data_IF_418459575048
#
_entry.id   IF_418459575048
#
_cell.length_a   1.000
_cell.length_b   1.000
_cell.length_c   1.000
_cell.angle_alpha   90.00
_cell.angle_beta   90.00
_cell.angle_gamma   90.00
#
_symmetry.space_group_name_H-M   'P 1'
#
loop_
_entity.id
_entity.type
_entity.pdbx_description
1 polymer ?
#
# COMPACT_ATOMS: atom_id res chain seq x y z
N UNK A 1 -12.20 -21.62 -8.65
CA UNK A 1 -13.08 -21.84 -7.59
C UNK A 1 -12.97 -20.85 -7.37
N UNK A 2 -14.87 -20.39 -7.48
CA UNK A 2 -15.89 -18.89 -7.55
C UNK A 2 -15.32 -19.10 -5.37
N UNK A 3 -14.67 -17.78 -4.52
CA UNK A 3 -14.81 -17.40 -3.55
C UNK A 3 -15.66 -17.02 -3.08
N UNK A 4 -16.63 -18.00 -2.83
CA UNK A 4 -17.95 -17.15 -2.10
C UNK A 4 -17.41 -16.72 -0.99
N UNK A 5 -18.00 -15.01 -0.91
CA UNK A 5 -18.16 -14.14 0.31
C UNK A 5 -19.11 -14.63 1.72
N UNK A 6 -18.67 -14.35 2.54
CA UNK A 6 -19.13 -15.13 4.04
C UNK A 6 -20.49 -14.25 4.09
N UNK A 7 -21.53 -14.63 4.46
CA UNK A 7 -22.79 -13.99 4.65
C UNK A 7 -22.79 -12.58 5.48
N UNK A 8 -21.98 -12.33 6.33
CA UNK A 8 -21.59 -11.40 7.25
C UNK A 8 -20.63 -10.16 6.32
N UNK A 9 -20.25 -10.59 5.31
CA UNK A 9 -19.59 -9.66 4.71
C UNK A 9 -20.68 -9.24 3.36
N UNK A 10 -21.36 -9.65 2.89
CA UNK A 10 -22.68 -9.61 1.87
C UNK A 10 -23.83 -8.79 2.79
N UNK A 11 -23.94 -8.87 4.11
CA UNK A 11 -25.03 -8.69 5.11
C UNK A 11 -24.27 -6.90 5.08
N UNK A 12 -22.60 -7.11 5.40
CA UNK A 12 -22.28 -5.74 5.32
C UNK A 12 -22.04 -4.88 4.66
N UNK A 13 -22.13 -5.28 2.95
CA UNK A 13 -21.98 -4.65 1.94
C UNK A 13 -23.09 -4.22 1.67
N UNK A 14 -24.46 -4.79 1.65
CA UNK A 14 -26.13 -4.53 0.78
C UNK A 14 -26.05 -3.86 2.37
N UNK A 15 -25.58 -3.12 3.73
CA UNK A 15 -26.09 -2.10 4.44
C UNK A 15 -25.23 -1.17 4.20
N UNK A 16 -23.85 -0.98 3.79
CA UNK A 16 -23.67 0.05 3.10
C UNK A 16 -24.04 0.52 1.50
N UNK A 17 -24.62 -0.25 1.04
CA UNK A 17 -25.44 0.24 -0.82
C UNK A 17 -26.92 1.05 -0.10
N UNK A 18 -27.80 0.67 1.05
CA UNK A 18 -28.78 0.84 1.31
C UNK A 18 -28.41 2.50 1.84
N UNK A 19 -27.75 2.65 2.72
CA UNK A 19 -27.27 4.05 3.32
C UNK A 19 -26.44 4.95 2.53
N UNK A 20 -25.98 4.44 1.27
CA UNK A 20 -25.29 5.43 0.48
C UNK A 20 -26.20 5.84 -0.49
N UNK A 21 -25.67 7.45 -0.62
CA UNK A 21 -26.62 8.45 -1.56
C UNK A 21 -25.51 8.68 -2.55
N UNK A 22 -24.98 7.59 -3.32
CA UNK A 22 -23.88 8.40 -4.07
C UNK A 22 -24.50 7.61 -5.16
N UNK A 23 -23.84 8.30 -6.46
CA UNK A 23 -24.23 7.64 -7.64
C UNK A 23 -24.05 6.29 -7.85
N UNK A 24 -22.89 5.90 -7.72
CA UNK A 24 -22.56 4.35 -7.99
C UNK A 24 -23.12 3.47 -7.29
N UNK A 25 -23.87 3.72 -6.18
CA UNK A 25 -24.84 2.50 -5.46
C UNK A 25 -26.06 2.66 -5.64
N UNK A 26 -26.20 3.23 -6.81
CA UNK A 26 -27.72 3.71 -7.67
C UNK A 26 -27.31 2.83 -8.88
N UNK A 27 -26.15 2.22 -9.72
CA UNK A 27 -26.05 1.47 -10.76
C UNK A 27 -26.18 0.22 -10.66
N UNK A 28 -26.73 -0.83 -11.86
CA UNK A 28 -27.28 -1.53 -11.77
C UNK A 28 -25.90 -2.69 -11.49
N UNK A 29 -26.29 -4.01 -10.91
CA UNK A 29 -25.09 -4.71 -10.33
C UNK A 29 -24.13 -3.46 -9.62
N UNK A 30 -24.27 -2.65 -8.62
CA UNK A 30 -23.37 -2.31 -7.65
C UNK A 30 -23.03 -3.50 -6.30
N UNK A 31 -24.38 -3.86 -6.03
CA UNK A 31 -23.77 -4.80 -5.07
C UNK A 31 -22.91 -6.09 -5.10
N UNK A 32 -22.99 -6.78 -6.99
CA UNK A 32 -22.13 -7.16 -7.37
C UNK A 32 -20.51 -6.97 -7.71
N UNK A 33 -20.50 -5.73 -8.10
CA UNK A 33 -19.24 -4.96 -7.58
C UNK A 33 -18.77 -4.51 -6.43
N UNK A 34 -19.57 -4.26 -5.41
CA UNK A 34 -18.78 -4.19 -3.94
C UNK A 34 -18.47 -5.53 -3.72
N UNK A 35 -19.04 -6.95 -3.96
CA UNK A 35 -18.66 -7.90 -3.93
C UNK A 35 -17.51 -8.72 -4.29
N UNK A 36 -17.45 -8.16 -5.68
CA UNK A 36 -16.23 -8.45 -6.63
C UNK A 36 -14.82 -7.94 -6.00
N UNK A 37 -15.09 -6.03 -5.35
CA UNK A 37 -13.95 -5.29 -5.19
C UNK A 37 -13.54 -5.83 -3.73
N UNK A 38 -14.10 -6.65 -2.75
CA UNK A 38 -14.41 -7.09 -1.35
C UNK A 38 -13.04 -7.99 -1.81
N UNK A 39 -13.53 -9.17 -3.03
CA UNK A 39 -12.47 -10.17 -2.96
C UNK A 39 -11.57 -9.73 -3.82
N UNK A 40 -11.29 -8.67 -4.33
CA UNK A 40 -9.83 -8.33 -4.85
C UNK A 40 -9.11 -7.76 -3.52
N UNK A 41 -9.78 -7.26 -2.54
CA UNK A 41 -9.11 -6.63 -1.30
C UNK A 41 -8.83 -8.28 -0.65
N UNK A 42 -9.60 -9.21 -0.65
CA UNK A 42 -8.99 -10.43 0.10
C UNK A 42 -7.55 -11.25 -0.31
N UNK A 43 -7.84 -11.16 -1.70
CA UNK A 43 -6.86 -11.47 -2.50
C UNK A 43 -5.23 -10.30 -2.11
N UNK A 44 -5.83 -9.43 -2.23
CA UNK A 44 -3.80 -8.53 -2.33
C UNK A 44 -3.54 -8.78 -0.30
N UNK A 45 -4.78 -8.96 0.33
CA UNK A 45 -4.02 -9.33 1.91
C UNK A 45 -3.52 -10.40 1.90
N UNK A 46 -4.44 -11.53 1.12
CA UNK A 46 -3.55 -13.01 1.32
C UNK A 46 -2.00 -12.83 0.40
N UNK A 47 -2.08 -12.10 -0.90
CA UNK A 47 -0.83 -11.90 -1.51
C UNK A 47 0.16 -11.37 -0.75
N UNK A 48 0.15 -10.35 0.25
CA UNK A 48 0.79 -9.62 0.74
C UNK A 48 1.17 -10.25 1.81
N UNK A 49 0.45 -10.89 2.92
CA UNK A 49 0.94 -11.71 3.70
C UNK A 49 1.40 -13.19 3.82
N UNK A 50 1.44 -13.22 2.53
CA UNK A 50 2.14 -14.63 1.57
C UNK A 50 4.04 -14.11 1.66
N UNK A 51 3.97 -12.98 0.64
CA UNK A 51 4.87 -11.93 0.11
C UNK A 51 6.05 -11.52 1.29
N UNK A 52 4.91 -11.70 2.78
CA UNK A 52 5.66 -11.18 3.78
C UNK A 52 6.37 -12.33 5.13
N UNK A 53 5.98 -13.70 4.52
CA UNK A 53 6.38 -14.91 5.21
C UNK A 53 5.35 -14.83 6.55
N UNK A 54 4.25 -14.47 6.67
CA UNK A 54 3.17 -14.36 7.66
C UNK A 54 2.30 -15.45 7.93
N UNK A 55 1.59 -15.45 8.84
CA UNK A 55 0.95 -16.80 9.08
C UNK A 55 -0.48 -16.54 9.49
N UNK A 56 -1.17 -17.17 9.03
CA UNK A 56 -2.70 -17.03 9.57
C UNK A 56 -3.21 -17.77 10.35
N UNK A 57 -4.24 -17.41 10.89
CA UNK A 57 -4.69 -18.13 12.73
C UNK A 57 -6.17 -18.14 12.68
N UNK A 58 -6.93 -19.14 13.14
CA UNK A 58 -8.29 -18.72 13.07
C UNK A 58 -8.23 -18.21 14.94
N UNK A 59 -7.34 -18.25 15.84
CA UNK A 59 -7.37 -17.97 16.98
C UNK A 59 -6.27 -17.08 17.71
N UNK A 60 -6.26 -16.50 18.73
CA UNK A 60 -4.43 -15.73 19.33
C UNK A 60 -5.25 -15.91 20.56
N UNK A 61 -3.76 -16.16 21.56
CA UNK A 61 -3.90 -15.74 22.65
C UNK A 61 -3.76 -14.52 23.12
N UNK A 62 -4.65 -13.62 23.90
CA UNK A 62 -4.63 -11.94 24.51
C UNK A 62 -3.24 -12.11 24.91
N UNK A 63 -2.25 -12.79 25.44
CA UNK A 63 -0.78 -12.91 25.76
C UNK A 63 0.02 -13.26 24.75
N UNK A 64 -0.66 -13.27 23.75
CA UNK A 64 0.67 -13.74 22.46
C UNK A 64 1.42 -12.20 21.84
N UNK A 65 3.09 -12.80 22.18
CA UNK A 65 3.56 -11.33 22.00
C UNK A 65 3.73 -10.98 20.70
N UNK A 66 3.70 -11.98 19.58
CA UNK A 66 3.84 -11.57 18.46
C UNK A 66 3.22 -10.17 17.61
N UNK A 67 3.79 -9.49 16.45
CA UNK A 67 3.25 -8.61 15.60
C UNK A 67 2.69 -9.52 14.82
N UNK A 68 1.30 -8.53 15.11
CA UNK A 68 -0.04 -9.32 14.14
C UNK A 68 -1.04 -8.07 13.40
N UNK A 69 -1.40 -8.27 12.57
CA UNK A 69 -2.28 -8.00 12.01
C UNK A 69 -3.91 -8.17 11.11
N UNK A 70 -4.65 -7.51 11.55
CA UNK A 70 -5.94 -8.14 11.63
C UNK A 70 -7.05 -7.44 10.30
N UNK A 71 -7.83 -8.13 9.37
CA UNK A 71 -8.71 -7.78 8.80
C UNK A 71 -9.87 -8.09 9.45
N UNK A 72 -10.98 -6.67 9.77
CA UNK A 72 -12.22 -6.90 9.99
C UNK A 72 -12.84 -6.99 8.25
N UNK A 73 -14.35 -7.54 8.92
CA UNK A 73 -15.40 -7.65 7.98
C UNK A 73 -15.80 -6.61 7.12
N UNK A 74 -15.81 -5.47 7.71
CA UNK A 74 -15.98 -4.27 7.07
C UNK A 74 -14.61 -3.29 6.22
N UNK A 75 -13.99 -4.21 6.24
CA UNK A 75 -12.26 -3.84 4.96
C UNK A 75 -11.71 -3.02 6.35
N UNK A 76 -11.48 -2.87 7.23
CA UNK A 76 -10.58 -1.43 8.22
C UNK A 76 -9.35 -3.04 8.55
N UNK A 77 -8.53 -2.67 8.56
CA UNK A 77 -6.90 -2.91 9.23
C UNK A 77 -6.86 -2.97 10.95
N UNK A 78 -6.35 -3.59 11.53
CA UNK A 78 -5.58 -3.37 12.73
C UNK A 78 -4.08 -4.21 12.48
N UNK A 79 -3.11 -2.82 13.21
CA UNK A 79 -2.01 -3.11 12.89
C UNK A 79 -1.20 -3.05 14.11
N UNK A 80 -0.41 -4.06 14.92
CA UNK A 80 -0.38 -4.40 16.25
C UNK A 80 1.20 -4.46 16.33
N UNK A 81 2.37 -4.00 17.26
CA UNK A 81 3.22 -4.77 17.37
C UNK A 81 3.78 -5.53 17.62
N UNK A 82 5.33 -5.93 18.31
CA UNK A 82 5.43 -6.94 19.04
C UNK A 82 5.28 -6.34 20.64
N UNK A 83 5.39 -7.77 21.49
CA UNK A 83 5.12 -6.86 23.06
C UNK A 83 3.49 -7.21 23.69
N UNK A 84 3.75 -7.64 24.87
CA UNK A 84 1.97 -7.05 25.49
C UNK A 84 1.74 -5.86 25.38
N UNK A 85 2.13 -5.25 26.01
CA UNK A 85 1.85 -3.51 25.63
C UNK A 85 2.65 -3.02 24.33
N UNK A 86 1.88 -2.99 23.49
CA UNK A 86 2.62 -3.00 22.03
C UNK A 86 1.85 -1.38 20.81
N UNK A 87 2.09 -0.82 20.07
CA UNK A 87 1.76 0.37 19.44
C UNK A 87 1.13 -0.40 18.44
N UNK A 88 -0.35 0.66 18.09
CA UNK A 88 -1.22 0.17 17.44
C UNK A 88 -1.63 1.07 16.82
N UNK A 89 -2.02 0.58 14.95
CA UNK A 89 -2.33 1.84 14.01
C UNK A 89 -4.06 0.98 13.57
N UNK A 90 -5.28 1.30 13.45
CA UNK A 90 -6.56 1.14 13.17
C UNK A 90 -6.66 2.08 12.10
N UNK A 91 -6.41 1.61 10.88
CA UNK A 91 -7.22 2.19 9.31
C UNK A 91 -8.43 2.21 8.63
N UNK A 92 -9.94 2.80 9.07
CA UNK A 92 -10.74 2.72 8.39
C UNK A 92 -10.97 3.16 7.18
N UNK A 93 -10.80 1.97 6.20
CA UNK A 93 -10.81 2.59 4.68
C UNK A 93 -12.70 2.11 4.29
N UNK A 94 -12.96 3.89 4.41
CA UNK A 94 -13.83 4.35 3.86
C UNK A 94 -13.97 4.52 1.73
N UNK A 95 -14.96 4.50 1.20
CA UNK A 95 -15.23 4.20 0.09
C UNK A 95 -14.30 5.29 -0.95
N UNK A 96 -15.10 6.54 -0.07
CA UNK A 96 -14.59 7.72 -1.21
C UNK A 96 -13.60 8.47 -0.20
N UNK A 97 -12.54 8.19 0.28
CA UNK A 97 -11.33 8.60 0.90
C UNK A 97 -10.26 8.54 0.01
N UNK A 98 -9.20 9.43 -0.03
CA UNK A 98 -7.70 9.36 -0.82
C UNK A 98 -6.68 8.61 0.21
N UNK A 99 -7.38 9.29 1.54
CA UNK A 99 -6.39 9.28 2.57
C UNK A 99 -7.55 8.35 3.85
N UNK A 100 -7.23 6.97 4.51
CA UNK A 100 -8.01 6.77 5.74
C UNK A 100 -7.81 7.19 6.73
N UNK A 101 -8.95 7.43 7.48
CA UNK A 101 -9.22 7.14 8.95
C UNK A 101 -8.17 6.62 9.92
N UNK A 102 -7.25 7.13 10.47
CA UNK A 102 -6.03 6.50 11.48
C UNK A 102 -6.22 6.72 12.78
N UNK A 103 -6.33 5.91 13.30
CA UNK A 103 -6.05 5.81 15.37
C UNK A 103 -4.60 5.10 15.13
N UNK A 104 -3.97 5.77 15.74
CA UNK A 104 -2.64 5.10 16.55
C UNK A 104 -2.83 5.52 17.95
N UNK A 105 -1.93 4.31 18.52
CA UNK A 105 -1.85 4.50 20.33
C UNK A 105 -0.38 3.92 20.50
N UNK A 106 0.75 4.31 20.94
CA UNK A 106 2.06 3.78 21.04
C UNK A 106 2.18 2.65 22.24
N UNK A 107 0.88 2.52 23.70
CA UNK A 107 0.15 1.43 24.38
C UNK A 107 -1.06 1.27 24.70
N UNK A 108 -1.11 -0.08 23.96
CA UNK A 108 -2.56 -0.82 23.93
C UNK A 108 -2.34 -2.20 24.47
N UNK A 109 -2.80 -3.12 24.51
CA UNK A 109 -3.23 -4.54 24.89
C UNK A 109 -4.35 -5.52 24.28
N UNK A 110 -4.00 -6.38 24.53
CA UNK A 110 -5.50 -7.63 23.87
C UNK A 110 -6.18 -7.21 24.92
N UNK A 111 -7.67 -6.94 25.56
CA UNK A 111 -8.17 -7.39 26.31
C UNK A 111 -8.69 -8.96 26.92
N UNK A 112 -8.96 -9.66 25.80
CA UNK A 112 -9.53 -10.80 25.26
C UNK A 112 -8.68 -11.61 24.06
N UNK A 113 -9.02 -12.35 24.43
CA UNK A 113 -8.44 -13.66 22.87
C UNK A 113 -9.20 -13.54 21.69
N UNK A 114 -8.45 -13.74 21.17
CA UNK A 114 -9.21 -13.31 19.45
C UNK A 114 -9.50 -14.37 18.66
N UNK A 115 -10.79 -14.32 18.06
CA UNK A 115 -10.98 -15.46 16.90
C UNK A 115 -11.69 -14.28 16.15
N UNK A 116 -11.38 -15.30 14.69
CA UNK A 116 -12.15 -14.87 13.53
C UNK A 116 -13.68 -15.31 13.68
N UNK A 117 -14.19 -14.45 13.24
CA UNK A 117 -16.20 -14.11 13.51
C UNK A 117 -16.32 -13.32 14.83
N UNK A 118 -15.74 -13.34 15.39
CA UNK A 118 -15.76 -12.25 16.65
C UNK A 118 -14.88 -10.94 16.65
N UNK A 119 -15.31 -9.86 17.55
CA UNK A 119 -14.29 -8.80 17.98
C UNK A 119 -13.52 -8.83 19.10
N UNK A 120 -12.77 -8.06 18.36
CA UNK A 120 -11.28 -7.63 19.24
C UNK A 120 -11.26 -6.80 19.48
N UNK A 121 -11.14 -6.88 21.07
CA UNK A 121 -11.29 -6.36 22.34
C UNK A 121 -9.65 -5.17 22.56
N UNK A 122 -9.76 -4.32 23.12
CA UNK A 122 -8.56 -3.57 23.19
C UNK A 122 -8.40 -3.04 24.87
N UNK A 123 -7.36 -2.83 25.62
CA UNK A 123 -7.16 -2.52 26.76
C UNK A 123 -6.00 -1.28 26.56
N UNK A 124 -6.11 -0.28 27.44
CA UNK A 124 -5.17 1.20 26.53
C UNK A 124 -5.68 1.69 25.22
N UNK A 125 -5.16 2.66 25.18
CA UNK A 125 -5.53 3.61 24.27
C UNK A 125 -6.72 3.92 23.63
N UNK A 126 -7.35 4.88 22.44
CA UNK A 126 -8.18 4.97 21.82
C UNK A 126 -9.66 4.15 21.16
N UNK A 127 -8.65 3.04 20.51
CA UNK A 127 -9.65 2.31 20.10
C UNK A 127 -9.98 0.70 20.81
N UNK A 128 -11.10 0.99 21.40
CA UNK A 128 -12.03 -0.08 22.59
C UNK A 128 -12.09 -1.51 22.04
N UNK A 129 -12.61 -1.15 20.75
CA UNK A 129 -13.50 -2.78 19.99
C UNK A 129 -13.29 -2.31 18.50
N UNK A 130 -13.16 -3.22 17.52
CA UNK A 130 -13.56 -3.37 16.24
C UNK A 130 -14.82 -4.16 15.90
N UNK A 131 -15.07 -3.99 14.53
CA UNK A 131 -16.16 -4.92 14.25
C UNK A 131 -15.72 -6.51 14.20
N UNK A 132 -16.51 -7.03 13.94
CA UNK A 132 -16.03 -8.52 14.16
C UNK A 132 -14.84 -9.34 12.96
N UNK A 133 -14.01 -9.29 13.00
CA UNK A 133 -12.50 -10.55 12.60
C UNK A 133 -13.16 -11.02 11.77
N UNK A 134 -12.26 -11.05 10.52
CA UNK A 134 -12.25 -12.15 9.19
C UNK A 134 -11.18 -12.79 9.10
N UNK A 135 -9.93 -11.97 9.61
CA UNK A 135 -8.83 -12.71 9.09
C UNK A 135 -8.05 -12.07 10.52
N UNK A 136 -7.13 -13.25 10.99
CA UNK A 136 -6.00 -13.08 12.03
C UNK A 136 -4.76 -13.63 11.52
N UNK A 137 -3.50 -12.27 11.81
CA UNK A 137 -2.38 -13.08 10.93
C UNK A 137 -1.48 -12.28 11.85
N UNK A 138 -0.28 -13.37 11.89
CA UNK A 138 1.11 -13.28 12.82
C UNK A 138 2.02 -13.15 12.31
N UNK A 139 2.87 -12.88 12.22
CA UNK A 139 4.78 -12.68 12.07
C UNK A 139 5.02 -14.40 12.89
N UNK A 140 6.08 -15.29 12.12
CA UNK A 140 6.50 -16.24 12.97
C UNK A 140 7.80 -15.92 13.78
N UNK A 141 7.05 -17.14 14.79
CA UNK A 141 7.81 -16.93 16.11
C UNK A 141 9.40 -16.72 15.97
N UNK A 142 10.01 -17.41 15.12
CA UNK A 142 11.75 -17.32 14.81
C UNK A 142 11.87 -16.13 14.01
N UNK A 143 11.24 -14.88 13.86
CA UNK A 143 11.29 -13.95 13.18
C UNK A 143 11.78 -12.81 14.36
N UNK A 144 12.82 -11.84 14.52
CA UNK A 144 13.14 -11.19 15.58
C UNK A 144 12.32 -9.67 15.65
N UNK A 145 12.14 -9.44 17.21
CA UNK A 145 11.24 -8.29 17.47
C UNK A 145 11.18 -6.71 16.25
N UNK A 146 11.89 -6.41 16.00
CA UNK A 146 12.09 -5.35 15.09
C UNK A 146 12.22 -5.81 13.73
N UNK A 147 11.78 -6.92 13.45
CA UNK A 147 11.71 -7.61 11.58
C UNK A 147 10.33 -7.34 11.99
N UNK A 148 9.72 -8.24 12.85
CA UNK A 148 8.30 -8.28 13.06
C UNK A 148 7.36 -6.84 13.06
N UNK A 149 8.02 -5.72 13.72
CA UNK A 149 7.72 -4.75 13.29
C UNK A 149 7.90 -3.90 11.98
N UNK A 150 9.24 -4.14 11.53
CA UNK A 150 9.30 -3.73 10.15
C UNK A 150 7.98 -4.59 8.92
N UNK A 151 7.54 -5.80 9.10
CA UNK A 151 6.67 -6.33 8.50
C UNK A 151 5.42 -6.17 8.46
N UNK A 152 5.04 -5.51 9.65
CA UNK A 152 3.83 -5.47 10.53
C UNK A 152 3.62 -4.02 9.25
N UNK A 153 4.74 -2.84 9.47
CA UNK A 153 4.53 -1.47 8.98
C UNK A 153 4.20 -1.63 7.87
N UNK A 154 5.19 -3.00 6.68
CA UNK A 154 5.11 -2.73 5.54
C UNK A 154 3.76 -3.14 4.94
N UNK A 155 3.22 -4.52 5.35
CA UNK A 155 2.17 -4.66 5.34
C UNK A 155 0.70 -3.51 5.33
N UNK A 156 0.67 -2.65 6.17
CA UNK A 156 -0.17 -1.77 6.40
C UNK A 156 -0.22 -0.65 5.56
N UNK A 157 0.92 -0.28 5.53
CA UNK A 157 1.25 0.71 4.21
C UNK A 157 1.10 -0.12 2.93
N UNK A 158 1.07 -0.92 2.77
CA UNK A 158 0.97 -1.86 1.71
C UNK A 158 -0.51 -1.80 1.23
N UNK A 159 -1.26 -2.64 2.26
CA UNK A 159 -2.46 -3.02 2.55
C UNK A 159 -3.83 -1.20 1.89
N UNK A 160 -3.33 -0.20 3.07
CA UNK A 160 -4.27 0.58 3.31
C UNK A 160 -4.31 1.17 2.12
N UNK A 161 -2.99 1.66 1.59
CA UNK A 161 -3.11 2.46 0.29
C UNK A 161 -3.59 1.78 -0.83
N UNK A 162 -3.20 0.40 -0.97
CA UNK A 162 -4.21 -0.48 -1.91
C UNK A 162 -5.23 -1.14 -1.77
N UNK A 163 -6.27 -0.62 -0.89
CA UNK A 163 -7.33 -0.71 -0.25
C UNK A 163 -8.26 0.31 -0.73
N UNK A 164 -7.13 1.67 -0.44
CA UNK A 164 -8.29 2.72 -0.59
C UNK A 164 -7.79 3.11 -1.96
N UNK A 165 -6.74 2.80 -3.19
CA UNK A 165 -6.81 2.60 -4.40
C UNK A 165 -8.39 2.02 -4.95
N UNK A 166 -8.22 0.29 -4.67
CA UNK A 166 -9.59 -0.38 -5.05
C UNK A 166 -10.98 0.46 -4.83
N UNK A 167 -11.24 0.65 -3.81
CA UNK A 167 -12.12 1.92 -3.05
C UNK A 167 -12.74 2.77 -4.15
N UNK A 168 -11.46 3.41 -4.50
CA UNK A 168 -11.72 4.66 -5.39
C UNK A 168 -11.89 4.32 -6.97
N UNK A 169 -11.56 3.36 -7.57
CA UNK A 169 -11.53 2.83 -9.08
C UNK A 169 -13.11 2.29 -8.93
N UNK A 170 -13.80 1.69 -7.68
CA UNK A 170 -15.36 1.76 -7.58
C UNK A 170 -16.39 3.23 -7.77
N UNK A 171 -15.40 3.84 -7.08
CA UNK A 171 -16.12 5.44 -6.86
C UNK A 171 -15.99 6.46 -8.38
N UNK A 172 -14.91 6.39 -8.76
CA UNK A 172 -14.68 7.04 -10.08
C UNK A 172 -15.32 7.11 -10.87
N UNK A 173 -16.41 8.00 -12.12
CA UNK A 173 -17.20 7.78 -13.04
C UNK A 173 -16.30 7.13 -14.45
N UNK A 174 -17.11 6.39 -14.21
CA UNK A 174 -16.29 5.76 -15.93
C UNK A 174 -15.94 6.56 -16.72
N UNK A 175 -14.57 6.77 -17.38
CA UNK A 175 -13.89 7.96 -17.90
C UNK A 175 -13.69 9.39 -17.54
N UNK A 176 -13.39 8.91 -16.09
CA UNK A 176 -12.93 10.07 -15.20
C UNK A 176 -11.21 9.56 -15.25
N UNK A 177 -10.38 11.08 -15.27
CA UNK A 177 -8.80 10.93 -15.18
C UNK A 177 -8.48 10.02 -14.10
N UNK A 178 -7.19 9.03 -14.52
CA UNK A 178 -6.76 8.34 -13.88
C UNK A 178 -6.09 8.93 -12.50
N UNK A 179 -6.31 9.87 -11.86
CA UNK A 179 -5.89 10.84 -11.25
C UNK A 179 -4.48 9.89 -10.28
N UNK A 180 -3.33 10.20 -11.18
CA UNK A 180 -2.06 9.42 -9.87
C UNK A 180 -1.94 9.35 -8.67
N UNK A 181 -2.51 7.84 -7.75
CA UNK A 181 -2.95 8.23 -6.01
C UNK A 181 -1.66 8.52 -5.62
N UNK A 182 -0.20 8.12 -6.45
CA UNK A 182 0.65 7.95 -5.92
C UNK A 182 1.47 9.42 -5.97
N UNK A 183 0.99 10.19 -5.94
CA UNK A 183 1.50 11.63 -6.34
C UNK A 183 1.75 12.55 -5.30
N UNK A 184 2.90 13.50 -5.05
CA UNK A 184 3.13 14.26 -3.79
C UNK A 184 2.34 14.79 -2.63
N UNK A 185 1.00 15.26 -3.44
CA UNK A 185 0.17 15.85 -2.31
C UNK A 185 -0.52 15.12 -1.67
N UNK A 186 -0.93 13.80 -2.17
CA UNK A 186 -1.09 12.35 -1.21
C UNK A 186 -0.84 11.99 -0.87
N UNK A 187 1.19 11.79 -0.83
CA UNK A 187 1.71 11.21 -0.22
C UNK A 187 1.74 12.49 0.77
N UNK A 188 1.67 13.27 1.08
CA UNK A 188 2.06 14.82 2.35
C UNK A 188 0.74 14.21 2.78
N UNK A 189 -0.70 14.10 1.99
CA UNK A 189 -1.53 13.90 3.04
C UNK A 189 -1.64 12.56 4.32
N UNK A 190 -1.64 11.80 3.49
CA UNK A 190 -0.97 10.62 3.84
C UNK A 190 -0.06 10.38 5.32
N UNK A 191 1.07 11.13 5.30
CA UNK A 191 2.14 10.96 6.28
C UNK A 191 2.03 11.63 6.74
N UNK A 192 1.25 12.90 7.22
CA UNK A 192 0.57 13.73 7.64
C UNK A 192 -0.55 13.17 9.10
N UNK A 193 -1.30 12.60 8.51
CA UNK A 193 -2.39 11.33 8.90
C UNK A 193 -2.01 10.81 9.82
N UNK A 194 -0.92 10.04 9.10
CA UNK A 194 -0.26 8.56 9.72
C UNK A 194 0.94 9.52 11.07
N UNK A 195 1.07 10.40 11.11
CA UNK A 195 1.83 11.02 12.08
C UNK A 195 1.67 12.07 13.02
N UNK A 196 0.49 12.46 12.60
CA UNK A 196 -0.32 13.39 13.32
C UNK A 196 0.28 14.70 13.58
N UNK A 197 0.94 14.96 12.24
CA UNK A 197 1.63 16.47 11.70
C UNK A 197 1.02 17.45 10.92
N UNK A 198 1.17 18.15 10.84
CA UNK A 198 0.41 19.48 9.74
C UNK A 198 1.20 19.23 8.09
N UNK A 199 -0.13 18.68 7.14
CA UNK A 199 0.58 18.74 5.98
C UNK A 199 1.72 19.58 5.38
N UNK A 200 1.72 21.26 5.75
CA UNK A 200 3.09 21.74 5.63
C UNK A 200 4.41 21.45 6.00
N UNK A 201 4.52 21.07 7.09
CA UNK A 201 5.76 20.23 7.75
C UNK A 201 5.83 19.17 7.07
N UNK A 202 4.73 18.58 7.01
CA UNK A 202 5.48 17.52 5.72
C UNK A 202 6.13 17.31 4.28
N UNK A 203 5.35 18.72 4.04
CA UNK A 203 5.87 19.17 2.64
C UNK A 203 7.41 19.53 2.35
N UNK A 204 7.60 20.44 3.63
CA UNK A 204 9.17 21.20 3.84
C UNK A 204 9.96 19.80 4.35
N UNK A 205 9.33 18.77 4.92
CA UNK A 205 10.55 17.77 5.30
C UNK A 205 11.14 16.79 4.21
N UNK A 206 9.77 16.65 3.01
CA UNK A 206 9.57 16.16 1.58
C UNK A 206 10.98 16.67 0.71
N UNK A 207 10.63 18.19 0.45
CA UNK A 207 11.49 18.96 0.06
C UNK A 207 12.97 18.90 0.34
N UNK A 208 12.78 19.33 1.73
CA UNK A 208 14.56 18.97 2.32
C UNK A 208 15.36 17.58 1.87
N UNK A 209 14.01 16.13 2.10
CA UNK A 209 14.89 15.24 1.71
C UNK A 209 14.98 15.31 -0.08
N UNK A 210 14.08 15.46 -1.00
CA UNK A 210 14.93 15.72 -2.26
C UNK A 210 15.85 16.33 -2.36
N UNK A 211 16.07 18.06 -2.15
CA UNK A 211 16.70 18.55 -2.01
C UNK A 211 18.20 17.90 -1.71
N UNK A 212 18.00 17.45 -0.47
CA UNK A 212 19.39 16.38 -0.27
C UNK A 212 19.83 15.10 -1.04
N UNK A 213 18.60 14.29 -1.95
CA UNK A 213 19.11 14.06 -2.70
C UNK A 213 20.15 14.21 -4.01
N UNK A 214 19.20 15.15 -4.44
CA UNK A 214 19.28 15.77 -5.21
C UNK A 214 21.28 16.59 -5.41
N UNK A 215 21.26 16.94 -3.71
CA UNK A 215 22.75 17.69 -3.95
C UNK A 215 23.84 16.41 -3.73
N UNK A 216 23.35 15.33 -3.10
CA UNK A 216 24.39 14.16 -3.06
C UNK A 216 24.78 13.44 -4.41
N UNK A 217 23.51 13.82 -5.39
CA UNK A 217 24.14 13.35 -6.84
C UNK A 217 24.96 14.21 -7.48
N UNK A 218 24.28 15.32 -7.40
CA UNK A 218 25.52 16.49 -7.96
C UNK A 218 26.96 17.04 -7.74
N UNK A 219 26.74 16.14 -6.36
CA UNK A 219 28.48 16.01 -5.63
C UNK A 219 28.91 14.89 -6.31
N UNK A 220 28.15 14.09 -7.10
CA UNK A 220 29.04 13.42 -7.90
C UNK A 220 28.70 11.74 -6.85
N UNK A 221 28.04 11.62 -5.82
CA UNK A 221 27.81 10.41 -4.97
C UNK A 221 27.05 9.91 -5.03
N UNK A 222 27.01 8.36 -5.15
CA UNK A 222 25.89 7.54 -4.93
C UNK A 222 25.47 7.59 -3.57
N UNK A 223 23.95 8.08 -4.52
CA UNK A 223 23.17 8.37 -3.55
C UNK A 223 21.64 7.06 -2.89
N UNK A 224 21.58 6.40 -1.64
CA UNK A 224 21.22 5.43 -1.24
C UNK A 224 19.61 5.85 -0.93
N UNK A 225 18.59 5.58 -1.02
CA UNK A 225 17.05 5.87 -1.01
C UNK A 225 16.43 4.18 -0.34
N UNK A 226 17.41 3.56 0.33
CA UNK A 226 17.34 2.37 1.11
C UNK A 226 16.80 1.17 0.64
N UNK A 227 15.47 0.76 1.20
CA UNK A 227 14.88 -0.58 0.40
C UNK A 227 15.01 -0.25 -1.48
N UNK A 228 14.66 0.85 -1.78
CA UNK A 228 14.11 1.19 -3.22
C UNK A 228 15.35 0.88 -3.77
N UNK A 229 16.56 1.61 -3.61
CA UNK A 229 17.87 1.22 -4.89
C UNK A 229 18.32 2.51 -4.34
N UNK A 230 19.63 3.10 -5.48
CA UNK A 230 20.69 3.75 -5.69
C UNK A 230 20.64 5.09 -6.79
N UNK A 231 20.42 6.28 -6.87
CA UNK A 231 20.91 7.11 -7.34
C UNK A 231 22.25 7.20 -8.13
N UNK A 232 22.68 7.31 -9.36
CA UNK A 232 24.58 8.19 -8.98
C UNK A 232 24.20 8.34 -10.57
N UNK A 233 25.51 9.54 -10.85
CA UNK A 233 25.74 9.93 -12.02
C UNK A 233 26.80 8.87 -12.72
N UNK A 234 26.13 8.36 -13.77
CA UNK A 234 27.26 8.25 -14.89
C UNK A 234 27.50 8.87 -16.07
N UNK A 235 28.93 8.63 -16.77
CA UNK A 235 29.63 9.62 -17.28
C UNK A 235 28.68 8.77 -18.98
N UNK A 236 28.81 9.73 -19.71
CA UNK A 236 27.84 9.24 -21.03
C UNK A 236 28.99 9.63 -22.16
N UNK A 237 29.59 8.58 -22.83
CA UNK A 237 30.73 9.18 -23.59
C UNK A 237 30.24 10.12 -24.84
N UNK A 238 31.27 11.13 -25.35
CA UNK A 238 30.50 12.25 -26.42
C UNK A 238 30.17 11.18 -27.66
N UNK A 239 29.01 11.47 -28.07
CA UNK A 239 28.65 10.66 -29.41
C UNK A 239 28.77 11.76 -31.08
N UNK A 240 29.05 11.60 -31.51
CA UNK A 240 29.15 12.14 -33.07
C UNK A 240 27.26 12.23 -33.48
N UNK A 241 27.42 13.31 -34.12
CA UNK A 241 26.00 13.35 -35.33
C UNK A 241 26.04 12.29 -35.93
N UNK A 242 24.57 11.49 -36.03
CA UNK A 242 24.32 10.40 -37.05
C UNK A 242 22.53 10.48 -37.58
N UNK A 243 22.67 9.56 -38.59
CA UNK A 243 21.17 9.31 -38.82
C UNK A 243 20.27 8.13 -38.15
N UNK A 244 19.49 8.70 -37.64
CA UNK A 244 18.69 7.96 -37.08
C UNK A 244 17.30 8.00 -37.84
N UNK A 245 16.21 7.21 -37.02
CA UNK A 245 15.14 6.68 -37.81
C UNK A 245 13.86 7.46 -36.46
N UNK A 246 13.09 8.08 -37.06
CA UNK A 246 12.03 8.79 -36.14
C UNK A 246 11.42 7.29 -35.70
N UNK A 247 11.21 6.70 -34.57
CA UNK A 247 10.64 5.98 -33.76
C UNK A 247 8.69 5.93 -34.83
N UNK A 248 8.09 7.09 -34.83
CA UNK A 248 6.91 6.99 -34.85
C UNK A 248 6.45 7.31 -36.22
N UNK A 249 7.52 7.79 -37.02
CA UNK A 249 7.10 7.72 -38.50
C UNK A 249 7.71 7.02 -39.57
N UNK A 250 9.14 6.36 -38.95
CA UNK A 250 10.19 5.82 -40.03
C UNK A 250 11.02 6.95 -40.83
N UNK A 251 10.83 8.14 -40.91
CA UNK A 251 11.70 9.23 -41.60
C UNK A 251 13.24 9.47 -41.20
N UNK A 252 13.71 9.18 -42.31
CA UNK A 252 15.52 9.96 -41.66
C UNK A 252 15.46 11.31 -40.84
N UNK A 253 16.03 10.83 -39.66
CA UNK A 253 16.35 12.16 -39.00
C UNK A 253 17.68 12.39 -38.67
N UNK A 254 18.58 13.70 -38.47
CA UNK A 254 19.71 13.35 -38.35
C UNK A 254 19.67 13.44 -36.68
N UNK A 255 20.46 12.99 -35.71
CA UNK A 255 20.75 12.82 -34.49
C UNK A 255 21.98 13.95 -34.11
N UNK A 256 21.69 14.85 -33.22
CA UNK A 256 23.18 15.95 -33.01
C UNK A 256 23.73 14.94 -32.39
N UNK A 257 25.00 15.77 -32.58
CA UNK A 257 26.09 15.46 -32.13
C UNK A 257 25.87 16.04 -30.51
N UNK A 258 26.29 14.63 -29.40
CA UNK A 258 26.06 15.45 -27.93
C UNK A 258 27.60 15.14 -27.22
N UNK A 259 28.12 16.23 -26.68
CA UNK A 259 29.26 15.98 -25.65
C UNK A 259 29.25 14.67 -24.54
N UNK A 260 30.64 14.32 -24.13
CA UNK A 260 30.58 14.00 -22.59
C UNK A 260 29.37 14.72 -21.70
N UNK A 261 28.72 13.96 -21.19
CA UNK A 261 28.05 14.93 -19.96
C UNK A 261 27.71 13.76 -19.07
N UNK A 262 27.42 13.91 -18.01
CA UNK A 262 26.99 13.36 -17.08
C UNK A 262 25.26 12.57 -16.93
N UNK A 263 24.70 11.69 -16.54
CA UNK A 263 23.50 11.27 -16.15
C UNK A 263 23.44 10.50 -15.32
N UNK A 264 21.95 11.16 -14.89
CA UNK A 264 21.62 10.25 -13.63
C UNK A 264 21.12 8.96 -13.93
N UNK A 265 21.37 7.95 -13.16
CA UNK A 265 20.68 6.48 -13.59
C UNK A 265 20.77 6.13 -11.66
N UNK A 266 19.23 5.17 -11.94
CA UNK A 266 18.97 4.41 -11.06
C UNK A 266 19.24 3.28 -11.00
N UNK A 267 19.00 2.33 -10.31
CA UNK A 267 19.43 0.82 -9.93
C UNK A 267 18.47 0.79 -8.66
N UNK A 268 17.57 -0.11 -9.17
CA UNK A 268 16.66 -0.95 -8.19
C UNK A 268 17.48 -2.16 -7.56
N UNK A 269 17.24 -1.80 -6.11
CA UNK A 269 17.79 -2.77 -4.53
C UNK A 269 17.28 -4.38 -5.38
N UNK A 270 17.79 -5.59 -5.30
CA UNK A 270 17.63 -7.25 -5.26
C UNK A 270 16.44 -6.96 -4.42
N UNK A 271 16.15 -6.93 -3.32
CA UNK A 271 14.71 -6.56 -2.66
C UNK A 271 13.30 -6.35 -3.64
N UNK A 272 13.51 -4.91 -4.01
CA UNK A 272 12.71 -4.31 -5.04
C UNK A 272 12.53 -5.50 -6.33
N UNK A 273 13.37 -5.43 -6.91
CA UNK A 273 13.07 -6.94 -8.20
C UNK A 273 12.60 -8.35 -7.72
N UNK A 274 12.65 -8.55 -6.53
CA UNK A 274 12.39 -10.24 -6.22
C UNK A 274 10.79 -9.71 -6.30
N UNK A 275 10.46 -9.06 -5.31
CA UNK A 275 8.94 -8.62 -5.17
C UNK A 275 8.34 -8.21 -6.12
N UNK A 276 8.72 -7.66 -7.26
CA UNK A 276 8.12 -7.05 -8.58
C UNK A 276 7.83 -8.56 -9.33
N UNK A 277 8.76 -9.13 -9.07
CA UNK A 277 8.47 -11.07 -10.16
C UNK A 277 7.76 -11.78 -9.20
N UNK A 278 7.75 -11.56 -8.38
CA UNK A 278 6.52 -12.28 -7.55
C UNK A 278 5.02 -12.30 -7.48
N UNK A 279 4.79 -10.55 -8.23
CA UNK A 279 3.68 -10.15 -8.66
C UNK A 279 2.97 -10.92 -9.41
N UNK A 280 1.53 -11.24 -8.98
CA UNK A 280 0.52 -11.78 -10.46
C UNK A 280 0.82 -10.92 -11.86
N UNK A 281 1.43 -11.09 -12.98
CA UNK A 281 1.05 -10.25 -14.58
C UNK A 281 -0.67 -10.57 -14.36
N UNK A 282 -1.50 -9.63 -14.79
CA UNK A 282 -2.77 -9.39 -15.06
C UNK A 282 -2.49 -9.94 -16.50
N UNK A 283 -3.53 -10.95 -17.00
CA UNK A 283 -3.75 -11.23 -18.60
C UNK A 283 -3.84 -10.07 -19.47
N UNK A 284 -4.35 -9.05 -19.03
CA UNK A 284 -4.81 -7.53 -19.32
C UNK A 284 -3.25 -6.86 -20.23
N UNK A 285 -1.76 -7.39 -19.47
CA UNK A 285 -0.38 -6.91 -19.63
C UNK A 285 -0.14 -7.82 -20.93
N UNK A 286 -0.29 -8.93 -20.85
CA UNK A 286 0.08 -10.08 -21.85
C UNK A 286 -0.35 -9.30 -23.18
N UNK A 287 -1.19 -8.73 -23.59
CA UNK A 287 -1.59 -8.58 -24.94
C UNK A 287 -1.09 -7.19 -25.17
N UNK A 288 -0.68 -6.36 -24.46
CA UNK A 288 0.27 -5.25 -24.47
C UNK A 288 1.67 -5.31 -25.54
N UNK A 289 2.41 -6.50 -25.63
CA UNK A 289 3.33 -7.03 -26.36
C UNK A 289 3.09 -7.37 -27.54
N UNK A 290 1.83 -7.51 -28.08
CA UNK A 290 2.03 -8.22 -29.69
C UNK A 290 1.52 -6.96 -30.09
#
# INVERSE_FOLDING_TARGET
MDQVIPKEIESHLERILDVSQEEWSREEGALDKLKALWLKKDTLFDEQIALLGMEKTDSLSKDDSRGMLLLTFSGSLVSLGYGGERWMEYASIKFRSDVPDIIRCEKTALAEDLHSGKTAVFSGGPLKKTSALFKIVVCKENVSPLEQDKRIREATVFLTNSFVHLNRDLTLPVGGEELDQFNKKNMIAYLARKNGLNQDKIRMIMDDYAYMLETGLLLGKTVSLGRIGRLSLKLKPRRKARLGRNPHTGEEMTIPAKEAHMSPVFRFSSSVKEKAERLAVSDDESDRES
#
